data_IF_109928017977
#
_entry.id   IF_109928017977
#
_cell.length_a   1.000
_cell.length_b   1.000
_cell.length_c   1.000
_cell.angle_alpha   90.00
_cell.angle_beta   90.00
_cell.angle_gamma   90.00
#
_symmetry.space_group_name_H-M   'P 1'
#
loop_
_entity.id
_entity.type
_entity.pdbx_description
1 polymer ?
#
# COMPACT_ATOMS: atom_id res chain seq x y z
N UNK A 1 10.55 -7.50 11.26
CA UNK A 1 9.66 -7.91 10.68
C UNK A 1 9.03 -7.30 9.29
N UNK A 2 8.74 -6.11 8.85
CA UNK A 2 8.27 -5.28 7.51
C UNK A 2 7.92 -6.68 6.09
N UNK A 3 9.49 -6.36 5.72
CA UNK A 3 9.37 -6.95 4.83
C UNK A 3 9.23 -8.31 4.34
N UNK A 4 9.48 -9.28 5.42
CA UNK A 4 9.38 -11.04 5.51
C UNK A 4 7.47 -11.15 5.07
N UNK A 5 6.92 -10.09 6.28
CA UNK A 5 5.59 -10.29 5.94
C UNK A 5 4.87 -10.10 5.03
N UNK A 6 5.64 -8.72 4.49
CA UNK A 6 4.76 -8.19 3.15
C UNK A 6 5.16 -9.51 2.03
N UNK A 7 6.18 -10.24 1.89
CA UNK A 7 6.47 -11.01 0.94
C UNK A 7 5.53 -12.54 1.42
N UNK A 8 5.24 -12.77 2.83
CA UNK A 8 4.36 -13.42 3.21
C UNK A 8 2.98 -13.27 1.82
N UNK A 9 2.83 -11.93 2.33
CA UNK A 9 1.29 -11.86 1.76
C UNK A 9 1.15 -12.01 0.58
N UNK A 10 2.46 -11.41 0.01
CA UNK A 10 2.18 -11.37 -1.90
C UNK A 10 1.77 -13.06 -2.27
N UNK A 11 2.08 -13.76 -1.53
CA UNK A 11 2.32 -15.38 -1.84
C UNK A 11 0.88 -15.88 -1.25
N UNK A 12 0.23 -15.71 0.21
CA UNK A 12 -1.10 -15.83 0.59
C UNK A 12 -1.97 -15.29 -0.57
N UNK A 13 -2.14 -14.00 -1.08
CA UNK A 13 -3.07 -13.62 -1.32
C UNK A 13 -3.10 -13.45 -3.17
N UNK A 14 -1.86 -14.21 -3.53
CA UNK A 14 -1.95 -15.05 -4.76
C UNK A 14 -0.99 -13.71 -5.99
N UNK A 15 -0.31 -13.00 -5.42
CA UNK A 15 0.34 -12.24 -6.19
C UNK A 15 -0.12 -10.77 -6.38
N UNK A 16 1.15 -9.64 -6.61
CA UNK A 16 0.75 -8.09 -6.51
C UNK A 16 -0.65 -7.74 -7.34
N UNK A 17 -1.18 -8.37 -8.51
CA UNK A 17 -2.38 -8.14 -9.61
C UNK A 17 -3.66 -8.02 -8.61
N UNK A 18 -3.90 -9.44 -7.78
CA UNK A 18 -4.79 -9.69 -6.86
C UNK A 18 -4.82 -8.46 -5.47
N UNK A 19 -3.55 -8.04 -5.20
CA UNK A 19 -3.62 -7.46 -4.00
C UNK A 19 -4.07 -5.58 -4.67
N UNK A 20 -3.57 -5.20 -5.31
CA UNK A 20 -3.67 -4.22 -6.33
C UNK A 20 -5.45 -4.26 -6.44
N UNK A 21 -6.08 -5.39 -7.07
CA UNK A 21 -7.10 -4.82 -7.75
C UNK A 21 -8.52 -5.33 -6.36
N UNK A 22 -8.06 -6.19 -4.93
CA UNK A 22 -8.31 -5.71 -4.18
C UNK A 22 -8.16 -4.87 -3.30
N UNK A 23 -6.96 -3.71 -3.25
CA UNK A 23 -7.04 -2.86 -2.49
C UNK A 23 -7.05 -1.45 -3.41
N UNK A 24 -7.04 -1.71 -4.44
CA UNK A 24 -7.57 -0.11 -5.06
C UNK A 24 -8.79 -0.22 -6.01
N UNK A 25 -9.82 0.44 -6.04
CA UNK A 25 -10.53 0.50 -7.33
C UNK A 25 -10.41 0.89 -8.28
N UNK A 26 -10.18 -0.27 -9.43
CA UNK A 26 -9.81 -0.59 -10.27
C UNK A 26 -10.80 -0.73 -11.96
N UNK A 27 -10.42 0.08 -12.66
CA UNK A 27 -11.53 0.28 -14.34
C UNK A 27 -11.68 -1.25 -14.90
N UNK A 28 -12.47 -1.39 -15.57
CA UNK A 28 -12.48 -3.10 -15.97
C UNK A 28 -11.52 -3.84 -16.50
N UNK A 29 -10.50 -2.88 -17.46
CA UNK A 29 -9.49 -2.99 -18.73
C UNK A 29 -7.81 -2.49 -17.89
N UNK A 30 -8.10 -2.13 -16.12
CA UNK A 30 -6.85 -1.13 -16.23
C UNK A 30 -5.72 -2.79 -15.05
N UNK A 31 -4.68 -2.78 -16.08
CA UNK A 31 -3.73 -3.81 -15.78
C UNK A 31 -2.70 -3.33 -15.11
N UNK A 32 -2.33 -3.85 -13.71
CA UNK A 32 -1.13 -3.69 -13.36
C UNK A 32 0.40 -4.10 -14.27
N UNK A 33 1.43 -2.84 -14.21
CA UNK A 33 2.54 -3.49 -14.49
C UNK A 33 3.77 -4.00 -14.18
N UNK A 34 4.08 -3.02 -12.63
CA UNK A 34 4.81 -3.32 -12.07
C UNK A 34 4.63 -3.14 -10.39
N UNK A 35 5.09 -3.73 -9.43
CA UNK A 35 4.84 -3.12 -8.28
C UNK A 35 6.54 -3.08 -7.21
N UNK A 36 6.87 -2.52 -6.88
CA UNK A 36 8.04 -2.14 -5.96
C UNK A 36 7.52 -1.72 -4.46
N UNK A 37 8.53 -2.33 -3.91
CA UNK A 37 8.45 -2.20 -2.27
C UNK A 37 9.45 -1.18 -1.87
N UNK A 38 8.60 -0.08 -1.43
CA UNK A 38 9.39 1.37 -1.48
C UNK A 38 9.25 2.27 0.05
N UNK A 39 9.58 3.27 0.20
CA UNK A 39 9.46 3.94 1.23
C UNK A 39 8.60 5.47 0.56
N UNK A 40 8.01 5.88 0.81
CA UNK A 40 6.73 7.07 0.39
C UNK A 40 7.37 8.03 1.75
N UNK A 41 8.39 9.12 0.95
CA UNK A 41 8.57 10.24 1.96
C UNK A 41 7.30 10.72 2.43
N UNK A 42 6.86 11.63 3.86
CA UNK A 42 6.21 12.86 4.44
C UNK A 42 7.02 13.29 5.10
N UNK A 43 6.37 14.12 5.51
CA UNK A 43 6.41 15.35 6.49
C UNK A 43 6.68 14.51 7.73
N UNK A 44 6.15 13.40 8.33
CA UNK A 44 5.96 12.56 10.01
C UNK A 44 7.34 11.46 9.43
N UNK A 45 8.14 11.42 8.13
CA UNK A 45 9.00 10.47 8.43
C UNK A 45 8.90 9.90 7.25
N UNK A 46 9.51 8.67 6.77
CA UNK A 46 9.14 7.45 5.41
C UNK A 46 8.16 6.28 5.91
N UNK A 47 7.01 6.25 5.48
CA UNK A 47 6.09 5.09 5.25
C UNK A 47 6.56 3.65 4.40
N UNK A 48 6.89 2.83 5.17
CA UNK A 48 6.92 1.51 4.27
C UNK A 48 5.80 1.60 3.55
N UNK A 49 5.60 0.46 2.25
CA UNK A 49 4.79 0.16 1.27
C UNK A 49 5.39 -0.76 -0.03
N UNK A 50 4.27 -0.63 -1.00
CA UNK A 50 4.05 -1.39 -2.03
C UNK A 50 3.82 0.08 -3.08
N UNK A 51 4.50 0.21 -4.46
CA UNK A 51 4.13 1.65 -5.40
C UNK A 51 3.25 0.38 -6.38
N UNK A 52 2.57 0.45 -7.03
CA UNK A 52 1.98 0.14 -7.94
C UNK A 52 1.66 0.91 -9.17
N UNK A 53 2.37 0.53 -10.35
CA UNK A 53 2.36 1.09 -11.44
C UNK A 53 1.19 0.04 -12.46
N UNK A 54 0.05 0.88 -12.58
CA UNK A 54 -0.96 -0.14 -13.63
C UNK A 54 -1.24 0.90 -14.79
N UNK A 55 -1.49 0.71 -15.91
CA UNK A 55 -2.09 1.08 -17.07
C UNK A 55 -2.91 2.81 -16.62
N UNK A 56 -3.44 2.85 -15.58
CA UNK A 56 -3.88 3.86 -15.72
C UNK A 56 -3.59 5.01 -14.29
N UNK A 57 -3.09 4.44 -13.34
CA UNK A 57 -2.63 4.81 -12.39
C UNK A 57 -1.08 4.30 -11.39
N UNK A 58 -0.56 5.55 -10.57
CA UNK A 58 0.31 5.23 -9.69
C UNK A 58 -0.43 4.98 -8.47
N UNK A 59 -0.28 3.93 -7.76
CA UNK A 59 -0.93 3.81 -5.96
C UNK A 59 0.00 3.52 -5.38
N UNK A 60 -0.15 3.74 -4.02
CA UNK A 60 1.01 3.54 -2.93
C UNK A 60 0.05 3.24 -1.99
N UNK A 61 0.78 1.85 -1.25
CA UNK A 61 -0.30 1.24 -0.01
C UNK A 61 0.51 1.05 1.02
N UNK A 62 0.56 1.19 2.48
CA UNK A 62 1.28 0.82 3.71
C UNK A 62 1.45 -0.38 3.86
N UNK A 63 2.68 -1.04 4.32
CA UNK A 63 3.21 -2.57 4.59
C UNK A 63 2.10 -2.93 6.02
N UNK A 64 1.59 -2.00 6.69
CA UNK A 64 0.46 -2.01 7.92
C UNK A 64 0.13 -0.88 8.08
N UNK A 65 -0.54 -0.87 9.16
CA UNK A 65 -1.04 0.25 9.71
C UNK A 65 -0.22 1.38 10.43
N UNK A 66 -0.08 2.59 9.91
CA UNK A 66 0.27 3.88 10.20
C UNK A 66 -0.64 4.96 11.48
N UNK A 67 0.55 5.17 12.18
CA UNK A 67 -0.53 5.47 13.53
C UNK A 67 -0.50 7.03 13.49
N UNK A 68 -1.83 7.49 13.84
CA UNK A 68 -1.20 9.06 13.89
C UNK A 68 -2.43 9.40 15.11
N UNK A 69 -2.45 10.88 15.77
CA UNK A 69 -3.06 11.42 15.99
C UNK A 69 -4.36 11.95 15.87
N UNK A 70 -5.87 11.85 16.08
CA UNK A 70 -6.80 12.10 15.90
C UNK A 70 -7.06 13.59 16.99
N UNK A 71 -8.21 14.76 16.28
CA UNK A 71 -8.50 16.07 16.52
C UNK A 71 -8.90 16.16 18.64
N UNK A 72 -9.12 14.78 18.93
CA UNK A 72 -9.81 14.35 20.26
C UNK A 72 -8.42 13.94 21.22
N UNK A 73 -6.92 14.53 20.36
CA UNK A 73 -5.42 13.72 21.00
C UNK A 73 -5.59 12.45 21.28
N UNK A 74 -6.53 11.10 20.84
CA UNK A 74 -6.10 9.72 20.78
C UNK A 74 -5.33 9.52 19.66
N UNK A 75 -4.54 8.86 20.08
CA UNK A 75 -3.49 7.63 18.68
C UNK A 75 -4.61 6.58 18.13
N UNK A 76 -4.51 6.57 16.57
CA UNK A 76 -5.22 5.98 15.84
C UNK A 76 -3.99 4.62 15.15
N UNK A 77 -4.42 3.72 14.37
CA UNK A 77 -3.69 3.49 13.23
C UNK A 77 -4.33 2.95 12.02
N UNK A 78 -4.41 3.38 10.74
CA UNK A 78 -4.90 3.11 9.35
C UNK A 78 -3.63 3.15 8.45
N UNK A 79 -4.43 2.22 7.86
CA UNK A 79 -3.35 1.83 6.11
C UNK A 79 -3.61 2.95 5.44
N UNK A 80 -2.64 3.47 5.42
CA UNK A 80 -2.29 4.71 4.52
C UNK A 80 -2.29 4.09 3.01
N UNK A 81 -3.04 4.97 2.37
CA UNK A 81 -3.17 4.58 0.69
C UNK A 81 -3.49 5.98 -0.04
N UNK A 82 -2.54 5.83 -1.31
CA UNK A 82 -2.73 7.08 -2.02
C UNK A 82 -3.12 6.33 -3.45
N UNK A 83 -3.67 6.85 -4.38
CA UNK A 83 -3.87 6.24 -5.63
C UNK A 83 -4.42 7.56 -7.07
#
# INVERSE_FOLDING_TARGET
MGRIAQVSKVISEGGYDKIFQQTFECLPDEKLKKAYACYLSTSHGPIMGVLYVSTAKLAFCSDSPVAYVTEDNQTASAIYKCC
#
